data_IF_029529067253
#
_entry.id   IF_029529067253
#
_cell.length_a   1.000
_cell.length_b   1.000
_cell.length_c   1.000
_cell.angle_alpha   90.00
_cell.angle_beta   90.00
_cell.angle_gamma   90.00
#
_symmetry.space_group_name_H-M   'P 1'
#
loop_
_entity.id
_entity.type
_entity.pdbx_description
1 polymer ?
#
# COMPACT_ATOMS: atom_id res chain seq x y z
N UNK A 1 -41.09 43.49 -62.98
CA UNK A 1 -39.67 43.83 -63.43
C UNK A 1 -38.43 42.79 -62.55
N UNK A 2 -38.60 41.66 -63.57
CA UNK A 2 -37.40 41.54 -64.45
C UNK A 2 -35.78 40.87 -63.24
N UNK A 3 -35.60 40.10 -62.93
CA UNK A 3 -34.41 39.29 -63.59
C UNK A 3 -33.62 39.65 -63.17
N UNK A 4 -32.25 38.67 -62.31
CA UNK A 4 -31.18 37.75 -63.24
C UNK A 4 -29.44 38.49 -62.20
N UNK A 5 -28.67 38.00 -62.02
CA UNK A 5 -28.36 36.88 -62.09
C UNK A 5 -26.83 35.85 -61.30
N UNK A 6 -26.63 35.21 -61.15
CA UNK A 6 -24.92 35.03 -60.69
C UNK A 6 -24.97 33.18 -60.04
N UNK A 7 -24.97 32.46 -60.41
CA UNK A 7 -24.60 30.97 -59.55
C UNK A 7 -23.35 30.29 -60.57
N UNK A 8 -22.14 30.16 -59.60
CA UNK A 8 -21.33 29.43 -60.18
C UNK A 8 -21.37 28.61 -59.09
N UNK A 9 -20.72 27.34 -59.88
CA UNK A 9 -20.57 25.58 -59.91
C UNK A 9 -19.35 25.05 -59.04
N UNK A 10 -19.16 24.51 -58.38
CA UNK A 10 -18.69 23.20 -57.95
C UNK A 10 -17.19 22.83 -58.34
N UNK A 11 -16.48 21.67 -58.14
CA UNK A 11 -17.32 20.33 -57.71
C UNK A 11 -16.34 19.76 -56.35
N UNK A 12 -16.65 18.66 -56.05
CA UNK A 12 -16.26 17.70 -54.90
C UNK A 12 -15.25 17.04 -55.08
N UNK A 13 -14.25 16.40 -53.85
CA UNK A 13 -13.51 15.10 -54.13
C UNK A 13 -12.20 15.01 -53.19
N UNK A 14 -12.69 13.75 -52.39
CA UNK A 14 -11.32 12.85 -52.15
C UNK A 14 -10.65 13.05 -50.28
N UNK A 15 -11.30 12.25 -49.81
CA UNK A 15 -10.89 11.84 -48.48
C UNK A 15 -9.28 11.29 -48.52
N UNK A 16 -8.50 11.82 -47.81
CA UNK A 16 -7.63 10.15 -47.54
C UNK A 16 -7.95 10.12 -45.66
N UNK A 17 -8.00 8.95 -45.47
CA UNK A 17 -7.67 8.47 -43.75
C UNK A 17 -6.20 7.94 -44.13
N UNK A 18 -5.75 7.49 -42.54
CA UNK A 18 -4.58 8.25 -42.06
C UNK A 18 -2.68 7.76 -41.91
N UNK A 19 -2.39 8.23 -41.03
CA UNK A 19 -1.32 7.77 -40.25
C UNK A 19 -0.27 9.03 -39.85
N UNK A 20 0.63 8.62 -39.09
CA UNK A 20 0.76 7.84 -37.59
C UNK A 20 1.21 8.67 -36.60
N UNK A 21 0.61 8.16 -35.21
CA UNK A 21 1.31 7.85 -34.19
C UNK A 21 2.77 8.82 -33.91
N UNK A 22 2.78 10.11 -33.26
CA UNK A 22 3.69 10.73 -32.59
C UNK A 22 3.35 9.59 -31.07
N UNK A 23 4.38 8.65 -30.96
CA UNK A 23 4.73 8.02 -29.51
C UNK A 23 5.22 9.35 -29.20
N UNK A 24 4.17 9.33 -28.03
CA UNK A 24 5.18 10.50 -27.14
C UNK A 24 5.73 9.62 -26.02
N UNK A 25 7.09 9.03 -26.38
CA UNK A 25 7.91 8.37 -25.61
C UNK A 25 8.13 8.49 -24.30
N UNK A 26 7.06 7.70 -23.52
CA UNK A 26 7.24 7.87 -21.85
C UNK A 26 8.61 7.31 -21.16
N UNK A 27 9.50 8.43 -21.49
CA UNK A 27 10.70 8.33 -21.03
C UNK A 27 10.85 9.15 -19.42
N UNK A 28 10.47 8.09 -18.70
CA UNK A 28 10.58 8.83 -17.32
C UNK A 28 11.81 8.62 -16.45
N UNK A 29 12.61 9.31 -16.56
CA UNK A 29 13.54 9.79 -15.35
C UNK A 29 12.56 10.06 -14.31
N UNK A 30 13.55 9.92 -13.44
CA UNK A 30 12.89 9.97 -11.89
C UNK A 30 12.68 11.77 -12.02
N UNK A 31 11.47 12.30 -12.59
CA UNK A 31 11.10 13.44 -12.95
C UNK A 31 11.56 14.62 -11.69
N UNK A 32 12.49 15.64 -11.99
CA UNK A 32 12.83 16.34 -11.63
C UNK A 32 11.99 17.14 -10.27
N UNK A 33 10.67 17.32 -10.97
CA UNK A 33 9.56 17.43 -10.35
C UNK A 33 9.53 16.29 -9.00
N UNK A 34 9.42 14.96 -9.22
CA UNK A 34 9.03 14.11 -7.90
C UNK A 34 10.14 14.26 -6.87
N UNK A 35 11.51 14.46 -7.41
CA UNK A 35 12.63 15.04 -6.01
C UNK A 35 12.74 16.17 -5.48
N UNK A 36 12.07 17.22 -6.37
CA UNK A 36 11.56 18.54 -5.48
C UNK A 36 10.59 17.90 -4.86
N UNK A 37 9.70 17.74 -5.23
CA UNK A 37 8.03 17.06 -4.64
C UNK A 37 8.44 16.55 -2.98
N UNK A 38 9.18 15.42 -3.30
CA UNK A 38 9.59 15.06 -1.58
C UNK A 38 10.78 15.71 -0.99
N UNK A 39 11.07 16.52 -1.17
CA UNK A 39 12.39 17.17 -0.85
C UNK A 39 12.11 18.69 -0.25
N UNK A 40 10.71 19.49 -0.59
CA UNK A 40 9.59 20.27 -0.45
C UNK A 40 9.97 20.44 1.19
N UNK A 41 10.51 21.46 1.61
CA UNK A 41 10.06 21.87 3.54
C UNK A 41 8.57 21.76 3.86
N UNK A 42 8.09 21.66 5.31
CA UNK A 42 7.21 22.15 5.66
C UNK A 42 6.51 23.16 5.75
N UNK A 43 7.50 24.87 5.76
CA UNK A 43 7.25 25.83 5.67
C UNK A 43 6.78 26.54 4.44
N UNK A 44 7.16 25.72 3.27
CA UNK A 44 7.16 26.35 1.72
C UNK A 44 5.42 25.47 1.46
N UNK A 45 4.88 24.85 2.41
CA UNK A 45 3.37 24.23 2.55
C UNK A 45 2.36 24.73 3.30
N UNK A 46 2.64 24.44 4.37
CA UNK A 46 2.16 25.03 5.64
C UNK A 46 2.32 26.41 6.02
N UNK A 47 1.20 27.27 6.40
CA UNK A 47 1.46 28.25 7.26
C UNK A 47 0.15 28.14 8.63
N UNK A 48 0.39 28.39 9.62
CA UNK A 48 0.04 28.31 11.09
C UNK A 48 -0.92 29.79 10.99
N UNK A 49 -1.35 29.85 12.25
CA UNK A 49 -2.11 31.02 12.83
C UNK A 49 -1.01 31.74 13.64
N UNK A 50 -1.18 33.24 14.04
CA UNK A 50 -0.12 33.97 15.01
C UNK A 50 0.15 32.98 16.43
N UNK A 51 -0.62 31.92 16.86
CA UNK A 51 -0.74 31.31 17.96
C UNK A 51 0.12 30.13 17.42
N UNK A 52 0.19 29.95 16.50
CA UNK A 52 1.19 28.64 16.35
C UNK A 52 -0.06 26.95 16.21
N UNK A 53 -1.31 27.74 16.85
CA UNK A 53 -2.29 26.63 17.11
C UNK A 53 -2.94 25.58 16.14
N UNK A 54 -3.27 26.77 14.91
CA UNK A 54 -4.11 26.01 13.74
C UNK A 54 -3.62 26.21 12.45
N UNK A 55 -3.75 24.98 11.72
CA UNK A 55 -3.53 25.46 10.41
C UNK A 55 -4.18 26.28 9.87
N UNK A 56 -3.84 27.71 8.59
CA UNK A 56 -4.31 28.69 7.90
C UNK A 56 -3.91 28.44 6.15
N UNK A 57 -3.03 27.81 6.20
CA UNK A 57 -2.76 26.67 4.88
C UNK A 57 -2.22 25.90 4.92
N UNK A 58 -2.67 24.75 3.71
CA UNK A 58 -3.57 25.17 2.56
C UNK A 58 -4.75 25.11 3.18
N UNK A 59 -5.64 25.60 2.14
CA UNK A 59 -7.58 26.07 2.28
C UNK A 59 -8.47 24.74 3.14
N UNK A 60 -7.65 23.59 2.63
CA UNK A 60 -8.08 22.04 3.10
C UNK A 60 -7.46 21.41 4.81
N UNK A 61 -6.90 22.60 4.94
CA UNK A 61 -6.87 22.31 6.78
C UNK A 61 -7.00 23.73 7.17
N UNK A 62 -7.51 24.60 6.80
CA UNK A 62 -7.85 25.49 7.23
C UNK A 62 -8.73 25.48 8.78
N UNK A 63 -8.09 25.80 10.11
CA UNK A 63 -8.59 25.51 11.15
C UNK A 63 -8.89 24.42 12.19
N UNK A 64 -7.70 23.34 11.29
CA UNK A 64 -7.04 21.99 12.10
C UNK A 64 -6.31 22.74 13.27
N UNK A 65 -6.64 21.79 14.24
CA UNK A 65 -5.58 21.94 15.17
C UNK A 65 -4.35 21.69 14.85
N UNK A 66 -3.40 21.67 15.51
CA UNK A 66 -1.66 21.56 14.91
C UNK A 66 -1.49 20.37 16.40
N UNK A 67 -1.96 20.67 17.56
CA UNK A 67 -2.15 19.38 18.59
C UNK A 67 -2.88 18.35 17.72
N UNK A 68 -2.77 17.30 18.40
CA UNK A 68 -3.68 16.12 18.36
C UNK A 68 -5.29 16.47 19.18
N UNK A 69 -5.94 15.60 18.75
CA UNK A 69 -7.22 15.88 19.07
C UNK A 69 -7.90 14.73 19.46
N UNK A 70 -8.49 14.83 20.98
CA UNK A 70 -9.39 13.83 21.41
C UNK A 70 -11.31 14.14 21.39
N UNK A 71 -11.89 13.60 22.00
CA UNK A 71 -13.41 13.69 22.39
C UNK A 71 -13.97 14.45 23.00
N UNK A 72 -12.49 15.64 23.81
CA UNK A 72 -12.50 16.53 24.47
C UNK A 72 -12.32 17.95 24.05
N UNK A 73 -11.74 17.76 22.94
CA UNK A 73 -11.16 18.68 21.91
C UNK A 73 -12.63 19.59 21.40
N UNK A 74 -12.65 21.06 21.34
CA UNK A 74 -13.40 21.91 20.73
C UNK A 74 -13.89 21.62 19.50
N UNK A 75 -12.55 20.80 19.01
CA UNK A 75 -12.43 20.69 17.41
C UNK A 75 -13.48 19.14 17.10
N UNK A 76 -13.27 18.87 18.31
CA UNK A 76 -14.27 17.26 17.88
C UNK A 76 -15.66 17.68 17.33
N UNK A 77 -16.46 16.35 16.72
CA UNK A 77 -17.56 16.57 16.47
C UNK A 77 -18.19 15.13 16.68
N UNK A 78 -19.52 15.22 18.06
CA UNK A 78 -19.96 14.53 18.63
C UNK A 78 -20.75 13.16 17.52
N UNK A 79 -20.68 13.21 15.95
CA UNK A 79 -21.23 12.24 15.51
C UNK A 79 -20.00 11.67 15.13
N UNK A 80 -18.48 12.16 14.77
CA UNK A 80 -17.55 11.37 14.59
C UNK A 80 -16.97 9.82 15.15
N UNK A 81 -16.64 8.74 14.68
CA UNK A 81 -16.61 7.73 15.32
C UNK A 81 -15.25 7.71 16.42
N UNK A 82 -15.28 6.83 17.27
CA UNK A 82 -14.01 7.22 18.26
C UNK A 82 -12.93 6.60 17.81
N UNK A 83 -11.28 7.10 17.53
CA UNK A 83 -10.61 6.09 17.42
C UNK A 83 -10.11 5.46 18.78
N UNK A 84 -10.08 5.71 19.99
CA UNK A 84 -10.30 5.78 21.27
C UNK A 84 -10.93 4.42 21.29
N UNK A 85 -12.41 4.18 21.04
CA UNK A 85 -12.94 3.13 20.84
C UNK A 85 -12.51 1.76 20.09
N UNK A 86 -12.23 2.30 18.41
CA UNK A 86 -11.44 1.65 17.44
C UNK A 86 -10.60 0.39 18.45
N UNK A 87 -9.41 0.96 18.81
CA UNK A 87 -8.20 0.74 19.54
C UNK A 87 -8.42 -0.44 20.63
N UNK A 88 -9.57 0.15 21.57
CA UNK A 88 -9.97 -0.85 22.90
C UNK A 88 -10.43 -2.00 22.18
N UNK A 89 -11.03 -2.10 20.86
CA UNK A 89 -11.89 -3.40 20.29
C UNK A 89 -10.56 -3.95 19.80
N UNK A 90 -9.39 -3.91 19.72
CA UNK A 90 -8.09 -4.77 19.31
C UNK A 90 -8.09 -6.14 20.22
N UNK A 91 -7.92 -5.69 21.58
CA UNK A 91 -8.31 -7.38 22.55
C UNK A 91 -9.53 -8.30 22.10
N UNK A 92 -10.23 -7.30 21.86
CA UNK A 92 -11.63 -8.83 21.18
C UNK A 92 -11.13 -9.27 20.08
N UNK A 93 -10.77 -8.31 18.96
CA UNK A 93 -10.45 -8.87 17.43
C UNK A 93 -9.38 -10.44 17.75
N UNK A 94 -8.37 -9.57 18.75
CA UNK A 94 -7.42 -10.97 18.88
C UNK A 94 -8.26 -12.37 19.49
N UNK A 95 -8.81 -12.23 20.29
CA UNK A 95 -9.94 -13.40 21.45
C UNK A 95 -10.35 -13.90 19.94
N UNK A 96 -11.10 -13.21 19.28
CA UNK A 96 -11.69 -14.10 18.23
C UNK A 96 -10.98 -14.74 16.96
N UNK A 97 -9.86 -13.85 16.60
CA UNK A 97 -8.89 -14.62 16.24
C UNK A 97 -8.32 -16.11 16.57
N UNK A 98 -8.10 -15.83 17.57
CA UNK A 98 -7.52 -16.79 18.78
C UNK A 98 -8.86 -18.51 18.32
N UNK A 99 -9.48 -17.58 18.66
CA UNK A 99 -10.71 -18.61 19.04
C UNK A 99 -11.03 -19.62 17.36
N UNK A 100 -11.34 -18.67 16.43
CA UNK A 100 -11.49 -19.47 14.92
C UNK A 100 -10.15 -20.36 14.00
N UNK A 101 -9.49 -19.70 14.52
CA UNK A 101 -7.62 -20.61 14.23
C UNK A 101 -7.95 -21.75 15.17
N UNK A 102 -8.14 -21.77 16.30
CA UNK A 102 -8.11 -23.52 17.36
C UNK A 102 -9.34 -23.96 16.44
N UNK A 103 -10.76 -23.38 16.42
CA UNK A 103 -11.35 -23.98 15.27
C UNK A 103 -11.15 -24.38 13.89
N UNK A 104 -10.13 -23.60 13.21
CA UNK A 104 -9.52 -24.08 12.15
C UNK A 104 -8.92 -25.26 12.22
N UNK A 105 -8.39 -25.76 13.17
CA UNK A 105 -7.28 -26.61 13.58
C UNK A 105 -8.30 -28.17 13.78
N UNK A 106 -9.18 -28.05 14.62
CA UNK A 106 -9.93 -28.99 14.42
C UNK A 106 -11.17 -29.40 13.31
N UNK A 107 -11.17 -28.28 12.83
CA UNK A 107 -12.36 -28.91 11.60
C UNK A 107 -11.74 -28.10 10.04
N UNK A 108 -10.46 -28.55 9.71
CA UNK A 108 -10.05 -28.10 8.56
C UNK A 108 -10.66 -28.17 7.53
N UNK A 109 -12.24 -28.99 7.15
CA UNK A 109 -12.84 -29.35 6.43
C UNK A 109 -13.89 -27.92 6.23
N UNK A 110 -14.33 -27.75 7.22
CA UNK A 110 -14.95 -26.53 7.52
C UNK A 110 -14.67 -25.17 6.47
N UNK A 111 -15.78 -24.77 5.33
CA UNK A 111 -14.92 -23.46 4.77
C UNK A 111 -15.71 -22.23 5.26
N UNK A 112 -16.59 -22.25 6.43
CA UNK A 112 -16.85 -21.09 7.03
C UNK A 112 -16.40 -20.90 8.10
N UNK A 113 -15.60 -21.93 8.71
CA UNK A 113 -14.61 -21.27 9.97
C UNK A 113 -13.13 -20.69 9.33
N UNK A 114 -12.96 -21.64 8.05
CA UNK A 114 -12.08 -21.18 7.43
C UNK A 114 -12.06 -19.93 6.57
N UNK A 115 -13.03 -19.11 6.37
CA UNK A 115 -13.35 -17.90 5.94
C UNK A 115 -13.45 -16.83 7.19
N UNK A 116 -13.80 -17.46 8.23
CA UNK A 116 -13.92 -16.49 9.42
C UNK A 116 -12.64 -16.34 10.14
N UNK A 117 -11.69 -17.38 10.00
CA UNK A 117 -10.28 -17.46 10.87
C UNK A 117 -9.59 -16.63 9.85
N UNK A 118 -9.38 -16.61 8.99
CA UNK A 118 -9.18 -15.44 7.32
C UNK A 118 -9.46 -14.33 7.93
N UNK A 119 -10.93 -13.83 8.04
CA UNK A 119 -11.26 -13.03 8.38
C UNK A 119 -11.11 -11.73 9.40
N UNK A 120 -10.43 -12.73 10.75
CA UNK A 120 -10.10 -12.45 12.05
C UNK A 120 -8.68 -11.97 11.86
N UNK A 121 -7.56 -13.00 11.24
CA UNK A 121 -6.34 -12.76 10.91
C UNK A 121 -6.07 -11.90 10.06
N UNK A 122 -6.73 -11.26 9.07
CA UNK A 122 -6.84 -9.77 7.96
C UNK A 122 -7.12 -8.99 9.17
N UNK A 123 -7.97 -8.54 9.68
CA UNK A 123 -8.30 -7.42 10.73
C UNK A 123 -7.46 -7.42 12.16
N UNK A 124 -7.05 -8.49 12.80
CA UNK A 124 -5.91 -8.32 13.13
C UNK A 124 -4.90 -7.45 13.01
N UNK A 125 -4.46 -8.16 12.08
CA UNK A 125 -3.17 -7.20 11.23
C UNK A 125 -3.71 -5.65 11.01
N UNK A 126 -4.81 -5.18 10.59
CA UNK A 126 -5.59 -4.42 10.25
C UNK A 126 -5.23 -3.44 11.40
N UNK A 127 -5.90 -3.89 12.86
CA UNK A 127 -5.78 -3.29 14.13
C UNK A 127 -4.36 -2.87 14.68
N UNK A 128 -3.31 -4.12 14.43
CA UNK A 128 -1.94 -3.52 14.17
C UNK A 128 -0.75 -2.60 13.81
N UNK A 129 -1.49 -2.58 12.58
CA UNK A 129 -1.47 -1.40 11.57
C UNK A 129 -1.20 -0.07 11.74
N UNK A 130 -3.24 -0.02 12.13
CA UNK A 130 -3.64 1.14 12.96
C UNK A 130 -2.86 1.53 14.04
N UNK A 131 -2.74 0.97 14.96
CA UNK A 131 -2.55 1.25 15.95
C UNK A 131 -0.71 1.65 16.17
N UNK A 132 0.23 1.01 15.65
CA UNK A 132 1.64 1.41 14.85
C UNK A 132 1.29 3.02 14.64
N UNK A 133 0.17 3.72 13.82
CA UNK A 133 0.29 4.93 13.29
C UNK A 133 -0.74 5.92 14.32
N UNK A 134 -1.47 5.37 14.90
CA UNK A 134 -2.56 6.13 15.45
C UNK A 134 -2.51 5.93 17.29
N UNK A 135 -1.51 5.04 17.70
CA UNK A 135 -1.61 4.85 19.25
C UNK A 135 -1.54 5.93 19.65
N UNK A 136 -1.74 6.43 21.03
CA UNK A 136 -1.99 7.22 22.04
C UNK A 136 -0.53 8.32 22.11
N UNK A 137 0.13 7.53 22.01
CA UNK A 137 1.80 8.41 21.69
C UNK A 137 2.30 9.29 20.57
N UNK A 138 1.02 8.43 19.50
CA UNK A 138 1.14 9.51 18.08
C UNK A 138 0.85 10.74 18.03
N UNK A 139 1.34 11.91 17.42
CA UNK A 139 1.07 12.87 17.22
C UNK A 139 -0.29 13.35 15.97
N UNK A 140 -0.74 12.02 15.39
CA UNK A 140 -1.82 11.69 14.46
C UNK A 140 -3.03 11.07 14.94
N UNK A 141 -4.58 12.06 14.58
CA UNK A 141 -4.98 11.50 14.52
C UNK A 141 -6.37 11.69 12.58
N UNK A 142 -6.93 10.61 12.71
CA UNK A 142 -7.27 10.67 11.27
C UNK A 142 -8.15 11.46 10.67
N UNK A 143 -9.12 12.19 11.84
CA UNK A 143 -9.87 13.30 11.68
C UNK A 143 -9.52 14.59 11.40
N UNK A 144 -8.03 14.66 11.67
CA UNK A 144 -7.32 16.08 11.49
C UNK A 144 -6.59 15.55 10.20
N UNK A 145 -6.47 14.83 9.24
CA UNK A 145 -6.27 14.83 7.69
C UNK A 145 -6.33 15.86 7.18
N UNK A 146 -7.77 16.59 7.55
CA UNK A 146 -8.18 17.67 6.66
C UNK A 146 -9.53 18.62 7.67
N UNK A 147 -9.72 19.30 6.97
CA UNK A 147 -10.51 20.43 7.88
C UNK A 147 -11.92 19.72 8.10
N UNK A 148 -12.72 19.75 8.98
CA UNK A 148 -14.21 19.32 9.35
C UNK A 148 -15.37 19.16 8.35
N UNK A 149 -15.14 20.84 7.79
CA UNK A 149 -15.92 21.25 6.49
C UNK A 149 -15.81 20.12 5.19
N UNK A 150 -14.38 19.25 4.98
CA UNK A 150 -14.50 18.42 4.05
C UNK A 150 -14.69 17.18 4.66
N UNK A 151 -14.54 16.95 6.13
CA UNK A 151 -15.09 15.70 6.62
C UNK A 151 -16.37 14.64 6.99
N UNK A 152 -16.75 13.70 6.28
CA UNK A 152 -18.06 12.90 6.29
C UNK A 152 -18.17 12.88 7.78
N UNK A 153 -19.68 12.98 7.79
CA UNK A 153 -20.86 12.81 9.17
C UNK A 153 -19.44 11.98 10.07
N UNK A 154 -19.80 11.01 9.59
CA UNK A 154 -18.94 9.86 10.59
C UNK A 154 -17.28 9.88 10.84
N UNK A 155 -17.13 11.07 9.88
CA UNK A 155 -15.69 10.92 9.90
C UNK A 155 -14.55 10.17 9.22
N UNK A 156 -13.48 9.92 10.01
CA UNK A 156 -12.25 9.27 9.17
C UNK A 156 -12.05 7.97 9.83
N UNK A 157 -12.31 7.65 11.24
CA UNK A 157 -12.37 6.74 12.40
C UNK A 157 -12.71 5.40 12.03
N UNK A 158 -12.89 4.83 10.83
CA UNK A 158 -13.42 3.69 10.08
C UNK A 158 -11.95 2.84 9.72
N UNK A 159 -12.58 1.31 10.08
CA UNK A 159 -11.30 1.13 9.94
C UNK A 159 -10.77 0.87 8.92
N UNK A 160 -11.02 0.59 7.70
CA UNK A 160 -10.78 0.23 6.02
C UNK A 160 -10.04 1.79 5.87
N UNK A 161 -10.58 3.01 6.49
CA UNK A 161 -10.01 4.45 5.80
C UNK A 161 -8.84 4.66 7.05
N UNK A 162 -8.62 3.88 7.95
CA UNK A 162 -7.39 4.15 8.84
C UNK A 162 -6.42 3.61 8.37
N UNK A 163 -6.58 2.15 7.99
CA UNK A 163 -5.69 0.98 7.48
C UNK A 163 -5.09 1.58 6.17
N UNK A 164 -6.19 2.29 5.28
CA UNK A 164 -5.44 2.76 3.98
C UNK A 164 -4.26 3.82 4.22
N UNK A 165 -4.99 4.70 5.36
CA UNK A 165 -4.04 6.00 5.55
C UNK A 165 -2.80 5.44 6.26
N UNK A 166 -2.65 4.33 7.47
CA UNK A 166 -1.88 3.99 8.18
C UNK A 166 -0.87 3.02 7.07
N UNK A 167 -1.26 2.49 5.96
CA UNK A 167 -0.15 1.41 5.21
C UNK A 167 0.63 3.00 4.17
N UNK A 168 -0.23 4.06 3.96
CA UNK A 168 0.43 4.99 3.28
C UNK A 168 1.15 5.99 4.30
N UNK A 169 0.82 6.25 5.17
CA UNK A 169 1.75 6.74 6.44
C UNK A 169 2.99 5.76 6.65
N UNK A 170 3.08 4.47 6.70
CA UNK A 170 4.48 3.61 6.97
C UNK A 170 5.11 3.27 5.98
N UNK A 171 4.37 3.77 4.55
CA UNK A 171 5.51 3.93 3.38
C UNK A 171 6.57 4.95 3.17
N UNK A 172 6.04 6.06 3.53
CA UNK A 172 6.04 7.93 3.67
C UNK A 172 7.17 7.56 5.00
N UNK A 173 7.34 6.97 6.16
CA UNK A 173 8.18 7.14 6.67
C UNK A 173 8.84 6.02 6.67
N UNK A 174 9.29 5.24 5.95
CA UNK A 174 10.45 4.41 5.32
C UNK A 174 10.97 5.59 4.52
N UNK A 175 10.56 6.44 3.65
CA UNK A 175 11.25 7.47 2.74
C UNK A 175 11.81 8.58 3.94
N UNK A 176 10.93 9.13 4.64
CA UNK A 176 11.65 10.30 5.64
C UNK A 176 12.29 9.91 6.17
N UNK A 177 13.03 8.18 7.44
CA UNK A 177 14.18 7.70 7.72
C UNK A 177 15.14 7.73 6.85
N UNK A 178 14.75 7.76 5.85
CA UNK A 178 16.41 7.63 4.48
C UNK A 178 16.64 8.67 4.42
N UNK A 179 15.93 10.02 4.34
CA UNK A 179 16.37 11.49 4.21
C UNK A 179 15.90 12.25 2.71
N UNK A 180 15.04 11.36 2.27
CA UNK A 180 14.22 10.76 0.96
C UNK A 180 13.51 12.32 0.73
N UNK A 181 12.34 12.21 2.17
CA UNK A 181 11.34 13.01 2.26
C UNK A 181 11.75 13.86 3.21
N UNK A 182 11.36 15.44 2.94
CA UNK A 182 11.86 15.73 4.21
C UNK A 182 10.81 16.35 5.40
N UNK A 183 9.69 16.60 4.99
CA UNK A 183 8.48 16.74 6.22
C UNK A 183 8.21 15.58 6.70
N UNK A 184 7.76 15.54 7.23
CA UNK A 184 6.66 14.51 8.01
C UNK A 184 5.98 13.48 7.62
N UNK A 185 6.26 12.33 7.16
CA UNK A 185 5.05 11.96 6.51
C UNK A 185 3.61 12.09 6.97
N UNK A 186 3.15 12.37 7.84
CA UNK A 186 1.31 12.60 7.40
C UNK A 186 1.28 14.07 7.08
N UNK A 187 2.08 15.28 7.59
CA UNK A 187 1.95 16.47 6.71
C UNK A 187 2.07 16.87 5.02
N UNK A 188 3.59 15.54 4.57
CA UNK A 188 3.68 14.90 2.93
C UNK A 188 1.86 14.68 2.36
N UNK A 189 1.53 13.78 3.48
CA UNK A 189 -0.02 13.15 2.91
C UNK A 189 -1.09 13.98 2.83
N UNK A 190 -0.89 14.72 3.93
CA UNK A 190 -1.76 16.13 4.18
C UNK A 190 -1.52 16.92 2.81
N UNK A 191 -1.01 17.71 2.56
CA UNK A 191 -0.26 18.13 1.31
C UNK A 191 -0.89 17.50 0.04
N UNK A 192 -0.38 16.23 0.05
CA UNK A 192 -1.16 15.19 -1.20
C UNK A 192 -2.74 15.33 -1.43
N UNK A 193 -3.05 15.26 0.05
CA UNK A 193 -4.61 15.11 -0.04
C UNK A 193 -5.26 16.43 -0.19
N UNK A 194 -5.02 17.89 -0.02
CA UNK A 194 -5.22 19.12 -0.50
C UNK A 194 -4.80 19.47 -2.14
N UNK A 195 -4.13 19.17 -2.64
CA UNK A 195 -3.53 19.32 -4.54
C UNK A 195 -4.93 18.58 -4.66
N UNK A 196 -5.59 16.80 -4.57
CA UNK A 196 -6.32 16.08 -5.32
C UNK A 196 -7.69 16.46 -4.77
N UNK A 197 -7.92 17.30 -3.42
CA UNK A 197 -8.91 18.13 -2.98
C UNK A 197 -9.59 19.37 -4.19
N UNK A 198 -8.52 20.36 -3.71
CA UNK A 198 -8.26 21.44 -5.05
C UNK A 198 -8.89 21.22 -6.53
N UNK A 199 -7.90 20.02 -6.97
CA UNK A 199 -8.36 19.64 -8.17
C UNK A 199 -9.85 19.33 -8.42
N UNK A 200 -10.58 18.64 -7.47
CA UNK A 200 -12.00 18.46 -7.27
C UNK A 200 -12.71 19.68 -7.42
N UNK A 201 -12.84 20.58 -6.17
CA UNK A 201 -13.37 21.63 -5.52
C UNK A 201 -13.19 22.99 -6.62
N UNK A 202 -13.82 22.81 -7.11
CA UNK A 202 -13.73 24.06 -8.12
C UNK A 202 -14.26 25.25 -7.88
N UNK A 203 -14.78 24.92 -6.90
CA UNK A 203 -15.47 26.45 -6.26
C UNK A 203 -15.11 26.81 -4.76
N UNK A 204 -14.69 27.98 -4.72
CA UNK A 204 -14.60 28.53 -3.31
C UNK A 204 -15.35 28.52 -2.68
N UNK A 205 -15.58 27.77 -1.12
CA UNK A 205 -17.15 27.37 -0.42
C UNK A 205 -17.57 25.78 -0.34
N UNK A 206 -17.06 25.29 -1.47
CA UNK A 206 -17.77 23.91 -1.55
C UNK A 206 -16.59 22.71 -0.68
N UNK A 207 -17.37 21.79 -0.41
CA UNK A 207 -17.27 20.76 0.82
C UNK A 207 -16.47 19.66 -0.22
N UNK A 208 -15.47 19.22 -0.08
CA UNK A 208 -15.35 17.89 -0.16
C UNK A 208 -15.66 16.59 0.75
N UNK A 209 -17.14 16.92 0.76
CA UNK A 209 -17.30 15.75 1.76
C UNK A 209 -17.76 14.36 1.13
N UNK A 210 -17.94 14.68 -0.10
CA UNK A 210 -18.69 13.43 -0.85
C UNK A 210 -18.26 13.06 -1.27
N UNK A 211 -16.71 13.49 -1.94
CA UNK A 211 -15.36 13.08 -2.23
C UNK A 211 -14.27 12.31 -1.80
N UNK A 212 -13.69 12.91 -0.44
CA UNK A 212 -12.50 12.52 0.54
C UNK A 212 -12.54 11.38 0.60
N UNK A 213 -13.29 10.19 0.73
CA UNK A 213 -13.22 8.98 1.10
C UNK A 213 -12.65 8.38 -0.16
N UNK A 214 -13.25 8.99 -1.38
CA UNK A 214 -12.22 8.15 -2.34
C UNK A 214 -10.76 9.17 -3.47
N UNK A 215 -10.73 10.22 -2.44
CA UNK A 215 -9.41 10.59 -2.40
C UNK A 215 -8.48 10.08 -2.42
N UNK A 216 -8.74 10.01 -0.67
CA UNK A 216 -7.84 9.53 0.63
C UNK A 216 -7.74 7.78 -0.22
N UNK A 217 -9.10 6.81 -0.88
CA UNK A 217 -8.87 5.55 -0.95
C UNK A 217 -8.19 5.76 -2.59
N UNK A 218 -7.68 6.41 -3.55
CA UNK A 218 -7.59 6.50 -4.67
C UNK A 218 -6.22 7.16 -4.86
N UNK A 219 -5.45 7.76 -3.78
CA UNK A 219 -4.15 8.66 -4.12
C UNK A 219 -3.15 7.85 -4.32
N UNK A 220 -3.27 6.21 -4.68
CA UNK A 220 -2.27 5.32 -4.72
C UNK A 220 -1.87 4.14 -5.71
N UNK A 221 -3.50 4.32 -6.16
CA UNK A 221 -3.84 3.29 -7.57
C UNK A 221 -3.67 3.52 -8.24
N UNK A 222 -3.12 2.14 -9.11
CA UNK A 222 -2.78 2.12 -10.55
C UNK A 222 -3.20 2.88 -11.50
N UNK A 223 -4.57 2.92 -11.91
CA UNK A 223 -5.25 3.12 -13.14
C UNK A 223 -5.89 4.21 -13.13
N UNK A 224 -5.94 5.31 -14.81
CA UNK A 224 -7.08 5.53 -15.40
C UNK A 224 -8.02 6.47 -14.76
N UNK A 225 -7.62 7.37 -13.54
CA UNK A 225 -8.68 7.89 -12.62
C UNK A 225 -8.44 9.18 -12.78
N UNK A 226 -8.89 10.22 -12.92
CA UNK A 226 -8.97 11.34 -12.38
C UNK A 226 -8.59 11.92 -11.15
N UNK A 227 -7.91 11.15 -10.21
CA UNK A 227 -7.89 11.10 -8.45
C UNK A 227 -6.68 9.99 -8.17
N UNK A 228 -5.84 9.56 -9.28
CA UNK A 228 -4.42 9.30 -9.03
C UNK A 228 -3.42 9.99 -9.34
N UNK A 229 -2.53 9.93 -7.98
CA UNK A 229 -1.43 11.44 -7.39
C UNK A 229 -0.32 10.47 -8.04
N UNK A 230 0.06 10.76 -9.22
CA UNK A 230 1.58 10.11 -9.96
C UNK A 230 2.52 10.19 -8.78
N UNK A 231 2.95 11.60 -8.17
CA UNK A 231 3.88 11.45 -7.03
C UNK A 231 3.78 10.63 -5.67
N UNK A 232 2.36 10.28 -5.40
CA UNK A 232 2.24 9.49 -4.23
C UNK A 232 2.49 7.82 -4.81
N UNK A 233 2.10 7.69 -6.19
CA UNK A 233 2.49 6.39 -6.48
C UNK A 233 3.93 5.85 -7.03
N UNK A 234 4.61 7.12 -6.92
CA UNK A 234 6.26 7.12 -7.13
C UNK A 234 7.07 7.00 -5.97
N UNK A 235 6.48 7.08 -4.98
CA UNK A 235 7.07 7.44 -3.53
C UNK A 235 6.79 5.91 -3.01
N UNK A 236 5.58 5.47 -2.99
CA UNK A 236 5.27 3.82 -2.78
C UNK A 236 6.21 2.97 -3.33
N UNK A 237 6.20 2.88 -4.64
CA UNK A 237 7.20 2.37 -5.25
C UNK A 237 8.60 2.45 -4.66
N UNK A 238 9.20 3.88 -4.74
CA UNK A 238 10.12 3.38 -4.18
C UNK A 238 10.41 3.28 -2.53
N UNK A 239 9.37 3.49 -2.14
CA UNK A 239 9.58 3.12 -0.73
C UNK A 239 9.44 1.16 -0.39
N UNK A 240 8.63 0.63 -1.68
CA UNK A 240 8.47 -1.15 -1.91
C UNK A 240 9.95 -1.25 -1.83
N UNK A 241 10.66 -0.64 -2.60
CA UNK A 241 11.93 -0.72 -3.09
C UNK A 241 12.89 -0.84 -2.14
N UNK A 242 12.88 -0.11 -0.78
CA UNK A 242 13.84 0.04 -0.26
C UNK A 242 13.33 -1.42 1.17
N UNK A 243 12.11 -1.55 1.33
CA UNK A 243 11.48 -2.57 2.17
C UNK A 243 11.64 -4.13 1.05
N UNK A 244 12.08 -4.36 0.40
CA UNK A 244 12.30 -5.35 -0.85
C UNK A 244 10.85 -6.27 -1.11
N UNK A 245 9.81 -4.99 -1.35
CA UNK A 245 8.33 -5.78 -0.98
C UNK A 245 8.42 -5.27 -3.36
N UNK A 246 8.96 -4.82 -3.25
CA UNK A 246 8.28 -4.67 -4.94
C UNK A 246 7.93 -5.72 -5.82
N UNK A 247 8.03 -6.77 -5.47
CA UNK A 247 7.57 -7.79 -6.43
C UNK A 247 5.99 -8.19 -5.95
N UNK A 248 5.36 -7.54 -4.62
CA UNK A 248 4.09 -7.23 -4.33
C UNK A 248 3.47 -6.22 -5.53
N UNK A 249 3.75 -5.34 -6.04
CA UNK A 249 3.40 -4.75 -6.93
C UNK A 249 3.19 -5.06 -8.25
N UNK A 250 4.00 -5.95 -8.34
CA UNK A 250 3.86 -6.67 -9.71
C UNK A 250 2.56 -7.66 -10.08
N UNK A 251 1.63 -7.29 -10.22
CA UNK A 251 0.52 -8.04 -10.13
C UNK A 251 -0.16 -8.82 -11.89
N UNK A 252 0.09 -10.21 -11.97
CA UNK A 252 -0.43 -11.48 -13.04
C UNK A 252 -1.06 -10.37 -13.87
N UNK A 253 -0.63 -10.17 -15.25
CA UNK A 253 -1.90 -10.60 -16.38
C UNK A 253 -1.55 -9.69 -17.51
N UNK A 254 -0.87 -8.12 -17.34
CA UNK A 254 -0.39 -7.06 -18.00
C UNK A 254 0.83 -6.44 -18.16
N UNK A 255 1.31 -6.02 -18.78
CA UNK A 255 2.47 -6.36 -19.32
C UNK A 255 3.78 -5.99 -17.82
N UNK A 256 4.81 -6.68 -17.59
CA UNK A 256 5.33 -7.10 -16.78
C UNK A 256 5.73 -5.42 -16.31
N UNK A 257 5.43 -4.30 -15.60
CA UNK A 257 6.40 -2.81 -14.64
C UNK A 257 7.75 -3.71 -14.28
N UNK A 258 8.74 -3.53 -15.39
CA UNK A 258 9.75 -3.88 -14.95
C UNK A 258 9.81 -2.30 -14.11
N UNK A 259 10.33 -2.10 -12.84
CA UNK A 259 10.78 -0.97 -11.71
C UNK A 259 11.35 0.14 -13.26
N UNK A 260 10.86 0.90 -13.59
CA UNK A 260 11.16 2.00 -14.56
C UNK A 260 13.05 2.33 -14.37
N UNK A 261 13.40 1.99 -14.81
CA UNK A 261 14.95 2.21 -14.93
C UNK A 261 15.77 3.18 -14.00
N UNK A 262 15.30 4.17 -14.09
CA UNK A 262 14.90 5.87 -13.30
C UNK A 262 14.60 5.73 -11.70
N UNK A 263 13.94 5.20 -11.36
CA UNK A 263 13.80 5.05 -9.95
C UNK A 263 14.79 4.35 -9.44
N UNK A 264 15.04 3.14 -9.76
CA UNK A 264 16.80 2.51 -10.11
C UNK A 264 17.50 3.18 -9.62
N UNK A 265 17.73 3.74 -10.84
CA UNK A 265 19.11 4.80 -10.77
C UNK A 265 19.09 5.74 -9.68
N UNK A 266 17.78 6.45 -9.31
CA UNK A 266 17.86 7.26 -8.33
C UNK A 266 17.97 6.61 -6.98
N UNK A 267 18.04 4.84 -6.96
CA UNK A 267 18.48 4.52 -5.72
C UNK A 267 20.04 4.47 -6.25
N UNK A 268 20.57 4.26 -7.29
CA UNK A 268 21.49 3.83 -7.00
C UNK A 268 22.54 5.27 -6.89
N UNK A 269 22.09 6.36 -7.38
CA UNK A 269 22.54 7.68 -7.15
C UNK A 269 22.33 7.98 -5.35
N UNK A 270 21.69 7.35 -5.06
CA UNK A 270 21.31 7.80 -3.02
C UNK A 270 21.89 7.08 -2.52
N UNK A 271 22.75 5.72 -3.21
CA UNK A 271 23.81 4.85 -1.96
C UNK A 271 25.35 5.63 -1.78
N UNK A 272 25.44 5.46 -0.66
CA UNK A 272 26.78 6.04 0.16
C UNK A 272 28.20 5.60 -0.62
N UNK A 273 28.94 6.06 -0.67
CA UNK A 273 29.79 5.06 -2.20
C UNK A 273 30.50 3.83 -1.32
N UNK A 274 30.23 3.26 -0.54
CA UNK A 274 30.84 2.01 0.34
C UNK A 274 31.06 0.70 -0.05
N UNK A 275 30.22 0.70 -1.32
CA UNK A 275 30.03 -0.99 -1.76
C UNK A 275 29.94 -1.30 -3.43
N UNK A 276 31.38 -1.08 -3.63
CA UNK A 276 31.22 -1.62 -5.06
C UNK A 276 31.89 -2.83 -4.73
N UNK A 277 31.42 -4.10 -5.13
CA UNK A 277 32.72 -5.06 -5.13
C UNK A 277 31.79 -6.06 -5.93
N UNK A 278 31.50 -5.88 -7.36
CA UNK A 278 31.75 -6.96 -8.08
C UNK A 278 32.28 -6.67 -9.72
N UNK A 279 32.98 -7.23 -10.44
CA UNK A 279 33.55 -7.10 -11.48
C UNK A 279 32.68 -7.40 -12.63
N UNK A 280 32.63 -6.31 -13.72
CA UNK A 280 31.72 -6.73 -14.69
C UNK A 280 32.55 -7.62 -15.63
N UNK A 281 31.75 -8.53 -16.10
CA UNK A 281 32.64 -9.02 -17.29
C UNK A 281 31.68 -8.81 -18.64
N UNK A 282 32.15 -8.85 -19.54
CA UNK A 282 31.95 -8.49 -20.99
C UNK A 282 31.15 -8.98 -21.79
N UNK A 283 30.65 -8.92 -22.89
CA UNK A 283 29.21 -9.14 -23.74
C UNK A 283 29.85 -10.84 -24.35
N UNK A 284 31.18 -10.78 -24.29
CA UNK A 284 31.45 -12.55 -25.10
C UNK A 284 31.47 -13.83 -24.19
N UNK A 285 31.23 -13.51 -23.11
CA UNK A 285 30.89 -14.77 -22.35
C UNK A 285 29.35 -15.83 -22.15
N UNK A 286 27.91 -14.31 -22.67
CA UNK A 286 26.93 -14.87 -22.60
C UNK A 286 26.10 -15.67 -23.26
N UNK A 287 27.11 -16.17 -24.04
CA UNK A 287 26.42 -17.21 -25.13
C UNK A 287 26.82 -18.50 -25.12
N UNK A 288 28.30 -19.01 -24.03
CA UNK A 288 28.50 -20.43 -24.22
C UNK A 288 28.22 -20.91 -22.82
N UNK A 289 27.44 -19.82 -21.80
CA UNK A 289 27.51 -20.27 -20.64
C UNK A 289 25.92 -20.45 -20.72
N UNK A 290 24.71 -20.02 -21.75
CA UNK A 290 23.53 -20.88 -21.76
C UNK A 290 23.00 -21.87 -22.36
N UNK A 291 24.04 -22.83 -23.12
CA UNK A 291 23.63 -24.38 -23.37
C UNK A 291 24.09 -25.18 -22.46
N UNK A 292 24.89 -24.86 -21.34
CA UNK A 292 25.69 -25.89 -20.73
C UNK A 292 24.45 -25.39 -19.16
N UNK A 293 24.00 -24.63 -18.91
CA UNK A 293 23.06 -24.70 -18.04
C UNK A 293 21.49 -24.88 -17.54
N UNK A 294 21.14 -25.37 -19.32
CA UNK A 294 20.03 -26.16 -19.04
C UNK A 294 20.00 -27.71 -18.37
N UNK A 295 20.88 -28.02 -18.59
CA UNK A 295 21.07 -29.94 -17.81
C UNK A 295 21.67 -29.90 -16.74
N UNK A 296 22.42 -28.86 -16.17
CA UNK A 296 22.90 -29.39 -14.68
C UNK A 296 21.38 -28.73 -13.84
N UNK A 297 20.62 -27.78 -14.38
CA UNK A 297 19.55 -27.55 -12.97
C UNK A 297 18.34 -28.62 -12.70
N UNK A 298 17.93 -29.60 -13.66
CA UNK A 298 16.95 -30.45 -13.51
C UNK A 298 17.81 -31.87 -12.21
N UNK A 299 18.85 -32.11 -12.68
CA UNK A 299 19.76 -33.21 -11.59
C UNK A 299 19.59 -32.91 -10.70
N UNK A 300 20.00 -31.35 -10.25
CA UNK A 300 20.48 -30.39 -8.76
C UNK A 300 18.66 -30.85 -8.02
N UNK A 301 17.83 -30.18 -9.03
CA UNK A 301 17.05 -30.03 -8.49
C UNK A 301 15.89 -31.92 -7.95
N UNK A 302 16.28 -32.45 -8.62
CA UNK A 302 15.62 -34.05 -8.36
C UNK A 302 16.79 -34.53 -7.24
N UNK A 303 17.76 -34.11 -7.49
CA UNK A 303 18.93 -34.26 -5.54
C UNK A 303 17.81 -33.83 -4.71
N UNK A 304 17.96 -32.97 -4.90
CA UNK A 304 17.50 -32.18 -3.66
C UNK A 304 15.80 -32.55 -3.35
N UNK A 305 14.99 -32.55 -3.83
CA UNK A 305 13.85 -33.65 -3.75
C UNK A 305 14.23 -34.51 -3.58
N UNK A 306 15.10 -35.65 -3.57
CA UNK A 306 15.17 -37.04 -3.51
C UNK A 306 15.73 -37.20 -1.91
N UNK A 307 16.59 -36.29 -1.49
CA UNK A 307 17.05 -36.13 -0.15
C UNK A 307 15.93 -35.33 0.75
N UNK A 308 14.93 -34.44 0.26
CA UNK A 308 13.51 -34.41 0.96
C UNK A 308 12.82 -35.42 1.71
N UNK A 309 12.53 -36.54 0.82
CA UNK A 309 11.82 -37.32 0.91
C UNK A 309 12.47 -38.54 1.52
N UNK A 310 13.65 -38.45 0.92
CA UNK A 310 14.46 -39.42 2.71
C UNK A 310 14.08 -38.98 3.58
N UNK A 311 15.07 -37.77 3.74
CA UNK A 311 14.63 -37.25 5.65
C UNK A 311 13.13 -37.56 5.85
N UNK A 312 12.03 -37.54 5.11
CA UNK A 312 10.68 -37.37 5.45
C UNK A 312 10.45 -38.71 5.47
N UNK A 313 11.00 -39.76 5.02
CA UNK A 313 10.33 -41.30 5.38
C UNK A 313 11.84 -41.52 6.69
N UNK A 314 12.85 -41.08 7.14
CA UNK A 314 13.54 -41.07 8.00
C UNK A 314 12.89 -40.65 9.41
N UNK A 315 11.85 -39.70 9.11
CA UNK A 315 11.09 -39.07 10.65
C UNK A 315 10.09 -39.59 10.52
N UNK A 316 9.09 -40.72 9.98
CA UNK A 316 8.42 -41.21 9.69
C UNK A 316 8.84 -42.47 10.34
N UNK A 317 9.71 -43.26 9.84
CA UNK A 317 10.76 -44.80 10.60
C UNK A 317 10.60 -43.82 12.05
N UNK A 318 11.64 -43.07 12.67
CA UNK A 318 11.67 -42.85 13.65
C UNK A 318 10.43 -42.57 14.83
N UNK A 319 9.01 -41.93 14.11
CA UNK A 319 8.46 -41.88 14.89
C UNK A 319 7.58 -42.93 15.01
N UNK A 320 7.56 -44.20 14.06
CA UNK A 320 7.16 -44.83 14.25
C UNK A 320 8.21 -46.32 15.11
N UNK A 321 9.12 -45.54 15.28
CA UNK A 321 10.49 -46.65 16.48
C UNK A 321 9.89 -46.24 17.44
N UNK A 322 9.59 -44.65 17.68
CA UNK A 322 9.20 -43.85 19.12
C UNK A 322 7.67 -44.18 19.20
N UNK A 323 6.80 -44.99 18.60
CA UNK A 323 5.53 -45.87 18.87
C UNK A 323 5.98 -46.82 19.47
N UNK A 324 6.60 -46.51 20.97
CA UNK A 324 6.96 -47.94 21.74
C UNK A 324 5.99 -47.58 22.78
N UNK A 325 4.52 -48.32 23.09
CA UNK A 325 3.82 -48.45 23.88
C UNK A 325 3.11 -47.60 24.82
N UNK A 326 1.96 -46.90 24.11
CA UNK A 326 0.69 -46.56 24.43
C UNK A 326 -0.50 -47.10 24.16
N UNK A 327 -0.50 -48.35 25.50
CA UNK A 327 -1.46 -49.04 25.52
C UNK A 327 -2.58 -47.99 26.15
N UNK A 328 -3.21 -47.66 25.35
CA UNK A 328 -4.54 -46.43 25.22
C UNK A 328 -4.95 -46.96 26.54
N UNK A 329 -6.00 -46.35 27.51
CA UNK A 329 -7.16 -46.30 28.24
C UNK A 329 -8.07 -47.26 28.83
N UNK A 330 -8.11 -48.01 28.02
CA UNK A 330 -8.79 -49.16 27.58
C UNK A 330 -8.49 -50.57 28.06
N UNK A 331 -7.04 -50.49 27.62
CA UNK A 331 -6.63 -51.92 28.73
C UNK A 331 -6.15 -51.77 30.27
N UNK A 332 -5.93 -50.40 30.51
CA UNK A 332 -5.78 -50.27 32.04
C UNK A 332 -7.18 -50.56 32.74
N UNK A 333 -8.54 -50.62 31.90
CA UNK A 333 -9.67 -51.22 32.67
C UNK A 333 -10.23 -52.42 32.71
N UNK A 334 -9.59 -52.88 31.63
CA UNK A 334 -9.60 -54.35 31.75
C UNK A 334 -8.97 -54.87 32.58
N UNK A 335 -7.96 -54.51 33.32
CA UNK A 335 -7.08 -55.02 34.15
C UNK A 335 -7.49 -55.05 35.57
N UNK A 336 -8.64 -53.67 35.55
CA UNK A 336 -9.24 -53.75 37.09
C UNK A 336 -10.78 -54.38 37.06
N UNK A 337 -11.26 -55.29 36.34
CA UNK A 337 -12.01 -56.07 36.68
C UNK A 337 -12.07 -57.75 37.08
N UNK A 338 -10.47 -57.72 37.11
CA UNK A 338 -10.42 -59.30 37.26
C UNK A 338 -9.30 -59.45 38.14
N UNK A 339 -9.75 -58.74 39.58
CA UNK A 339 -8.61 -59.10 40.95
C UNK A 339 -9.94 -58.94 41.92
#
# INVERSE_FOLDING_TARGET
MAAELGESAEPAAATPSPTPSTSTTSSLATSPVFKKTLQTPYEAVFTLDSTGTHYMQPASLRGVPVARIDEQSPYWESSWDSLDEFLAHERREKELKEQFMRLKTQKPSDVAIRKRAKLHQDNMSKHVKIRDIFSDVSPYHPNQLVSKHHLPVEGLCQKEFMYRIACKVSDLKVLHRKGLLAMDPWDFLRWRVHLQISDKVNRIGQSARSCVRSVIGKLFDHQDGSLADPIMREAILLSAHYQNRLASFKNHGKAAFTPDTSVMRYIEATRPDGSRLHPQRGPAEKLVLKQLGRQSRSAKAAETEQLRLQARQERRRRLKEQAGTYQGVNAFRAQRQGA
#
